data_IF_325535532190
#
_entry.id   IF_325535532190
#
_cell.length_a   1.000
_cell.length_b   1.000
_cell.length_c   1.000
_cell.angle_alpha   90.00
_cell.angle_beta   90.00
_cell.angle_gamma   90.00
#
_symmetry.space_group_name_H-M   'P 1'
#
loop_
_entity.id
_entity.type
_entity.pdbx_description
1 polymer ?
#
# COMPACT_ATOMS: atom_id res chain seq x y z
N UNK A 1 -16.74 -7.05 -9.26
CA UNK A 1 -16.72 -6.72 -7.72
C UNK A 1 -15.20 -6.51 -7.27
N UNK A 2 -15.56 -6.21 -5.83
CA UNK A 2 -14.21 -5.86 -4.93
C UNK A 2 -13.30 -6.55 -5.19
N UNK A 3 -12.19 -6.52 -5.06
CA UNK A 3 -10.78 -6.93 -4.52
C UNK A 3 -10.63 -7.33 -3.75
N UNK A 4 -10.92 -7.76 -2.95
CA UNK A 4 -10.90 -8.30 -1.49
C UNK A 4 -11.90 -9.54 -1.61
N UNK A 5 -12.98 -9.41 -3.00
CA UNK A 5 -13.58 -10.93 -3.09
C UNK A 5 -12.90 -11.52 -4.02
N UNK A 6 -12.62 -10.86 -5.15
CA UNK A 6 -12.06 -11.14 -6.74
C UNK A 6 -10.86 -10.66 -6.52
N UNK A 7 -9.79 -10.94 -6.29
CA UNK A 7 -8.56 -11.01 -6.01
C UNK A 7 -7.91 -10.33 -7.68
N UNK A 8 -7.50 -10.10 -7.87
CA UNK A 8 -6.83 -9.65 -9.69
C UNK A 8 -5.80 -10.83 -10.20
N UNK A 9 -5.89 -11.68 -11.36
CA UNK A 9 -5.16 -12.38 -11.25
C UNK A 9 -3.45 -12.09 -11.80
N UNK A 10 -3.14 -13.08 -11.94
CA UNK A 10 -1.53 -12.85 -11.65
C UNK A 10 -1.00 -12.55 -13.03
N UNK A 11 -0.37 -11.23 -13.45
CA UNK A 11 0.20 -10.90 -14.84
C UNK A 11 -0.76 -9.79 -15.22
N UNK A 12 -1.67 -9.85 -14.31
CA UNK A 12 -3.22 -8.82 -15.07
C UNK A 12 -2.81 -7.45 -14.64
N UNK A 13 -3.47 -6.35 -15.61
CA UNK A 13 -3.58 -4.74 -15.43
C UNK A 13 -4.93 -4.88 -14.62
N UNK A 14 -5.35 -3.84 -13.33
CA UNK A 14 -6.27 -3.87 -12.66
C UNK A 14 -6.17 -2.44 -12.17
N UNK A 15 -7.34 -1.54 -12.16
CA UNK A 15 -7.18 -0.33 -12.22
C UNK A 15 -5.82 0.77 -12.04
N UNK A 16 -5.08 0.72 -12.99
CA UNK A 16 -3.92 1.09 -12.94
C UNK A 16 -2.54 0.45 -12.43
N UNK A 17 -2.79 -0.37 -11.98
CA UNK A 17 -2.14 -0.89 -10.78
C UNK A 17 -1.77 -2.60 -11.67
N UNK A 18 -0.66 -3.46 -11.10
CA UNK A 18 -0.26 -4.59 -11.93
C UNK A 18 -0.50 -6.00 -10.50
N UNK A 19 -0.75 -6.92 -10.82
CA UNK A 19 -0.72 -8.00 -9.72
C UNK A 19 0.04 -8.96 -10.04
N UNK A 20 0.42 -9.78 -9.45
CA UNK A 20 1.17 -11.41 -9.79
C UNK A 20 0.46 -12.35 -8.79
N UNK A 21 -0.23 -12.09 -8.40
CA UNK A 21 -1.52 -13.13 -8.31
C UNK A 21 -1.63 -13.02 -6.64
N UNK A 22 -0.66 -12.35 -5.57
CA UNK A 22 -0.64 -12.38 -4.19
C UNK A 22 -0.42 -10.99 -3.74
N UNK A 23 0.34 -10.11 -4.21
CA UNK A 23 0.62 -8.59 -4.21
C UNK A 23 0.06 -7.91 -5.22
N UNK A 24 -1.12 -6.80 -5.04
CA UNK A 24 -1.48 -5.76 -6.16
C UNK A 24 -0.66 -4.62 -5.97
N UNK A 25 -0.04 -3.88 -6.62
CA UNK A 25 0.52 -2.84 -6.54
C UNK A 25 0.30 -1.60 -7.81
N UNK A 26 -0.11 -0.36 -7.01
CA UNK A 26 -0.29 0.77 -7.74
C UNK A 26 0.23 1.98 -7.21
N UNK A 27 0.34 2.85 -7.74
CA UNK A 27 0.43 4.08 -7.90
C UNK A 27 -0.37 5.20 -7.53
N UNK A 28 -0.38 6.03 -6.51
CA UNK A 28 -1.69 7.48 -6.77
C UNK A 28 -0.60 8.32 -6.45
N UNK A 29 -0.82 9.35 -7.50
CA UNK A 29 -0.16 10.76 -7.40
C UNK A 29 -1.29 12.47 -7.87
N UNK A 30 -0.60 12.58 -6.66
CA UNK A 30 -2.02 14.06 -6.53
C UNK A 30 -0.50 15.33 -6.28
N UNK A 31 -1.50 16.42 -6.52
CA UNK A 31 -0.75 18.12 -6.57
C UNK A 31 -0.30 18.25 -5.33
N UNK A 32 -0.95 17.26 -4.24
CA UNK A 32 -0.29 17.33 -2.64
C UNK A 32 -0.63 15.97 -2.31
N UNK A 33 0.43 15.59 -1.17
CA UNK A 33 0.59 14.22 -0.44
C UNK A 33 -0.87 13.70 -0.27
N UNK A 34 -1.88 15.08 0.55
CA UNK A 34 -3.31 14.75 1.13
C UNK A 34 -4.04 14.04 -0.18
N UNK A 35 -3.90 14.46 -0.79
CA UNK A 35 -4.84 14.27 -2.18
C UNK A 35 -4.20 12.85 -2.73
N UNK A 36 -3.79 12.19 -2.69
CA UNK A 36 -2.54 10.85 -2.99
C UNK A 36 -3.41 9.76 -1.77
N UNK A 37 -3.11 10.90 -0.77
CA UNK A 37 -3.80 9.99 0.32
C UNK A 37 -5.41 9.83 0.53
N UNK A 38 -6.14 10.52 0.14
CA UNK A 38 -7.58 10.36 0.38
C UNK A 38 -7.94 9.60 -0.88
N UNK A 39 -7.17 9.32 -2.02
CA UNK A 39 -7.49 9.01 -2.92
C UNK A 39 -7.25 7.13 -2.56
N UNK A 40 -6.43 6.62 -1.78
CA UNK A 40 -6.33 5.86 -1.47
C UNK A 40 -7.37 4.73 -0.29
N UNK A 41 -7.73 5.67 0.31
CA UNK A 41 -8.42 5.59 1.54
C UNK A 41 -9.56 5.23 0.76
N UNK A 42 -10.21 5.93 -0.15
CA UNK A 42 -11.35 5.94 -1.18
C UNK A 42 -11.11 4.95 -1.85
N UNK A 43 -10.22 4.19 -2.46
CA UNK A 43 -9.91 2.88 -3.26
C UNK A 43 -10.19 1.69 -2.43
N UNK A 44 -9.16 1.96 -1.17
CA UNK A 44 -9.70 1.10 0.30
C UNK A 44 -10.72 0.39 0.40
N UNK A 45 -11.53 1.52 0.42
CA UNK A 45 -13.47 1.63 0.77
C UNK A 45 -13.91 0.80 0.42
N UNK A 46 -14.02 1.00 -1.33
CA UNK A 46 -14.49 0.87 -2.43
C UNK A 46 -14.19 -0.73 -2.89
N UNK A 47 -12.84 -1.03 -2.64
CA UNK A 47 -12.07 -2.29 -2.81
C UNK A 47 -12.29 -3.20 -1.74
N UNK A 48 -13.32 -2.92 -1.03
CA UNK A 48 -13.48 -3.95 0.48
C UNK A 48 -12.63 -3.86 1.30
N UNK A 49 -11.78 -2.97 1.88
CA UNK A 49 -11.05 -3.01 2.63
C UNK A 49 -11.10 -1.71 3.67
N UNK A 50 -12.19 -1.18 3.93
CA UNK A 50 -12.53 -0.30 4.51
C UNK A 50 -12.27 -0.45 6.30
N UNK A 51 -12.33 -1.59 6.45
CA UNK A 51 -11.96 -2.07 7.85
C UNK A 51 -10.49 -1.94 8.06
N UNK A 52 -10.03 -1.90 7.40
CA UNK A 52 -8.38 -1.59 7.66
C UNK A 52 -8.08 -0.28 8.65
N UNK A 53 -7.49 -0.53 9.88
CA UNK A 53 -7.00 0.55 10.20
C UNK A 53 -6.11 1.72 9.45
N UNK A 54 -6.39 2.68 9.38
CA UNK A 54 -5.82 3.82 8.97
C UNK A 54 -5.02 5.34 9.18
N UNK A 55 -3.92 5.34 9.39
CA UNK A 55 -3.81 6.89 9.73
C UNK A 55 -5.25 8.09 9.42
N UNK A 56 -5.60 8.61 10.21
CA UNK A 56 -6.21 9.72 10.55
C UNK A 56 -6.45 10.70 9.18
N UNK A 57 -4.82 10.98 9.07
CA UNK A 57 -4.49 11.97 8.00
C UNK A 57 -3.07 12.12 7.65
N UNK A 58 -2.86 12.35 6.54
CA UNK A 58 -1.70 12.33 5.35
C UNK A 58 -0.90 12.89 7.02
N UNK A 59 -1.07 13.61 7.51
CA UNK A 59 0.09 13.85 8.76
C UNK A 59 0.55 12.96 8.92
N UNK A 60 -0.40 12.29 9.62
CA UNK A 60 -0.05 10.97 10.61
C UNK A 60 0.89 10.33 10.05
N UNK A 61 0.14 9.94 8.70
CA UNK A 61 0.61 9.08 7.44
C UNK A 61 2.76 9.19 7.20
N UNK A 62 2.78 10.62 7.44
CA UNK A 62 4.15 10.84 7.32
C UNK A 62 4.77 10.01 8.40
N UNK A 63 4.76 10.03 9.55
CA UNK A 63 5.07 9.47 10.73
C UNK A 63 6.04 8.15 10.63
N UNK A 64 5.11 7.29 9.48
CA UNK A 64 5.80 6.29 9.08
C UNK A 64 6.60 6.30 8.08
N UNK A 65 7.12 7.15 7.36
CA UNK A 65 8.11 7.77 6.28
C UNK A 65 9.66 7.36 6.93
N UNK A 66 9.93 7.05 8.09
CA UNK A 66 11.30 7.51 8.57
C UNK A 66 11.36 6.49 9.56
N UNK A 67 12.39 5.47 9.37
CA UNK A 67 12.08 4.43 10.86
C UNK A 67 13.55 5.95 11.82
N UNK A 68 12.25 5.86 12.80
CA UNK A 68 13.28 6.63 14.05
C UNK A 68 14.87 6.18 14.05
N UNK A 69 15.50 5.20 13.98
CA UNK A 69 16.90 4.86 14.06
C UNK A 69 17.39 4.35 12.77
N UNK A 70 18.61 5.36 12.80
CA UNK A 70 19.21 5.84 11.44
C UNK A 70 19.54 3.91 10.49
N UNK A 71 20.08 3.49 11.68
CA UNK A 71 20.53 2.08 11.72
C UNK A 71 19.56 0.93 10.83
N UNK A 72 18.40 1.07 11.50
CA UNK A 72 17.44 0.72 10.34
C UNK A 72 16.58 0.99 9.53
N UNK A 73 17.31 2.41 8.88
CA UNK A 73 16.48 2.91 7.79
C UNK A 73 16.92 2.21 6.54
N UNK A 74 18.09 1.62 6.67
CA UNK A 74 18.23 0.49 5.14
C UNK A 74 17.48 -0.71 5.07
N UNK A 75 16.79 -1.56 6.02
CA UNK A 75 16.22 -2.21 6.66
C UNK A 75 14.61 -2.36 6.36
N UNK A 76 14.32 -1.01 6.78
CA UNK A 76 12.91 -0.42 7.17
C UNK A 76 12.06 -0.07 5.79
N UNK A 77 10.96 -0.68 5.43
CA UNK A 77 9.87 -0.12 4.25
C UNK A 77 9.33 1.22 4.98
N UNK A 78 9.69 2.23 3.91
CA UNK A 78 9.45 3.50 4.44
C UNK A 78 7.60 3.65 4.22
N UNK A 79 7.07 3.16 5.20
CA UNK A 79 5.58 3.60 5.07
C UNK A 79 4.74 2.76 6.31
N UNK A 80 3.48 3.19 5.83
CA UNK A 80 2.33 2.44 6.54
C UNK A 80 2.05 1.18 6.49
N UNK A 81 2.50 0.36 7.17
CA UNK A 81 1.94 -1.46 6.89
C UNK A 81 1.20 -2.09 8.20
N UNK A 82 0.14 -2.44 7.55
CA UNK A 82 -1.15 -3.34 8.50
C UNK A 82 -1.96 -4.08 7.54
N UNK A 83 -1.75 -5.38 7.79
CA UNK A 83 -1.97 -6.41 6.91
C UNK A 83 -3.31 -6.16 6.31
N UNK A 84 -4.42 -6.40 5.25
CA UNK A 84 -2.95 -6.89 4.17
C UNK A 84 -2.73 -5.44 3.37
N UNK A 85 -2.83 -4.51 3.64
CA UNK A 85 -2.31 -3.37 3.63
C UNK A 85 -0.90 -2.40 3.56
N UNK A 86 0.07 -2.08 2.35
CA UNK A 86 1.06 -1.15 2.53
C UNK A 86 0.94 0.10 1.99
N UNK A 87 1.33 1.23 2.59
CA UNK A 87 1.14 2.64 2.02
C UNK A 87 2.57 2.86 2.05
N UNK A 88 3.38 3.05 1.05
CA UNK A 88 4.76 3.28 0.79
C UNK A 88 4.61 4.66 0.35
N UNK A 89 5.93 5.46 0.62
CA UNK A 89 5.93 6.24 0.13
C UNK A 89 7.43 5.99 -0.40
N UNK A 90 7.38 6.61 -2.26
CA UNK A 90 8.64 6.14 -2.80
C UNK A 90 10.26 7.03 -2.58
N UNK A 91 10.73 6.24 -3.24
CA UNK A 91 12.26 6.43 -2.41
C UNK A 91 13.09 7.62 -3.38
N UNK A 92 12.29 8.07 -4.31
CA UNK A 92 12.53 9.18 -5.53
C UNK A 92 11.97 10.60 -5.14
N UNK A 93 13.28 11.66 -4.38
CA UNK A 93 12.14 12.78 -3.98
C UNK A 93 11.22 13.67 -5.36
N UNK A 94 11.28 13.75 -6.18
CA UNK A 94 10.88 14.18 -7.52
C UNK A 94 8.86 13.77 -7.30
N UNK A 95 8.93 12.37 -6.61
CA UNK A 95 8.05 11.77 -6.35
C UNK A 95 6.83 11.96 -5.00
N UNK A 96 7.39 13.54 -4.36
CA UNK A 96 7.03 13.56 -2.84
C UNK A 96 5.50 13.97 -2.60
N UNK A 97 4.96 13.93 -3.86
CA UNK A 97 3.48 13.85 -3.45
C UNK A 97 2.65 12.58 -4.35
N UNK A 98 3.57 11.66 -4.34
CA UNK A 98 3.15 9.89 -4.87
C UNK A 98 2.89 8.90 -4.11
N UNK A 99 2.12 8.38 -3.37
CA UNK A 99 1.74 7.00 -2.55
C UNK A 99 1.66 6.03 -3.51
N UNK A 100 2.70 4.54 -3.17
CA UNK A 100 2.19 3.14 -3.43
C UNK A 100 1.45 2.78 -2.56
N UNK A 101 0.59 2.10 -3.36
CA UNK A 101 -0.39 1.02 -2.62
C UNK A 101 -0.26 0.01 -2.74
N UNK A 102 -0.07 -1.25 -1.81
CA UNK A 102 0.36 -2.59 -2.43
C UNK A 102 -0.96 -2.96 -1.61
N UNK A 103 -1.64 -4.20 -1.72
CA UNK A 103 -2.81 -4.87 -1.23
C UNK A 103 -2.39 -6.93 -1.23
N UNK A 104 -2.39 -7.23 -0.18
CA UNK A 104 -1.77 -8.34 -0.47
C UNK A 104 -3.30 -9.40 -0.28
N UNK A 105 -3.03 -10.62 -1.43
CA UNK A 105 -4.25 -11.12 -1.79
C UNK A 105 -4.53 -12.79 -0.29
N UNK A 106 -5.10 -12.37 1.06
CA UNK A 106 -5.36 -12.69 1.77
C UNK A 106 -5.74 -14.57 2.02
N UNK A 107 -6.58 -14.42 0.81
CA UNK A 107 -7.07 -16.30 0.03
C UNK A 107 -5.68 -16.84 0.01
N UNK A 108 -4.09 -16.02 -0.72
CA UNK A 108 -3.24 -17.29 -0.98
C UNK A 108 -2.63 -17.82 0.17
N UNK A 109 -2.07 -18.85 0.19
CA UNK A 109 -1.28 -19.87 0.89
C UNK A 109 0.02 -18.88 1.32
N UNK A 110 0.34 -18.89 2.85
CA UNK A 110 1.63 -18.53 2.97
C UNK A 110 0.95 -17.17 3.22
N UNK A 111 0.25 -16.41 2.91
CA UNK A 111 -0.18 -14.68 2.90
C UNK A 111 0.53 -14.02 3.32
N UNK A 112 0.61 -14.27 5.42
CA UNK A 112 1.32 -13.91 6.01
C UNK A 112 3.04 -13.69 5.57
N UNK A 113 3.45 -14.64 4.99
CA UNK A 113 4.91 -14.87 5.01
C UNK A 113 4.56 -13.98 3.64
N UNK A 114 4.14 -14.10 2.63
CA UNK A 114 4.10 -13.44 1.57
C UNK A 114 4.01 -11.72 2.01
N UNK A 115 2.96 -11.48 2.38
CA UNK A 115 3.17 -9.78 2.94
C UNK A 115 4.35 -9.48 3.65
N UNK A 116 5.18 -10.39 4.69
CA UNK A 116 6.70 -9.79 5.18
C UNK A 116 7.72 -10.18 4.65
N UNK A 117 7.50 -10.59 3.35
CA UNK A 117 8.53 -10.79 2.39
C UNK A 117 9.37 -11.87 2.63
N UNK A 118 8.72 -13.09 3.03
CA UNK A 118 9.61 -14.24 3.80
C UNK A 118 8.71 -15.57 3.04
N UNK A 119 8.24 -15.21 2.08
CA UNK A 119 7.61 -16.69 1.28
C UNK A 119 8.68 -16.81 -0.23
#
# INVERSE_FOLDING_TARGET
>A
MPMRVQFPEAGSNYLGGTSDGWEYRTAFAGSKLAYAYDMIRQFLLEEGYGEVPLPQTAADLKLFKKSRSPQLQLFAERGYIHNPVKILFPSDPAQRNTLILCVYNEKEPNHLLRFHGMA
#
